data_IF_034577582799
#
_entry.id   IF_034577582799
#
_cell.length_a   1.000
_cell.length_b   1.000
_cell.length_c   1.000
_cell.angle_alpha   90.00
_cell.angle_beta   90.00
_cell.angle_gamma   90.00
#
_symmetry.space_group_name_H-M   'P 1'
#
loop_
_entity.id
_entity.type
_entity.pdbx_description
1 polymer ?
#
# COMPACT_ATOMS: atom_id res chain seq x y z
N UNK A 1 -9.49 -15.29 7.03
CA UNK A 1 -8.29 -13.69 7.52
C UNK A 1 -9.27 -12.77 6.62
N UNK A 2 -9.34 -12.00 7.34
CA UNK A 2 -9.60 -10.31 7.18
C UNK A 2 -8.09 -9.78 6.95
N UNK A 3 -7.27 -9.72 5.78
CA UNK A 3 -6.18 -9.18 5.83
C UNK A 3 -6.11 -7.39 5.43
N UNK A 4 -5.09 -6.59 6.73
CA UNK A 4 -5.32 -5.32 6.66
C UNK A 4 -4.33 -4.50 7.15
N UNK A 5 -3.92 -3.63 6.46
CA UNK A 5 -2.53 -2.80 6.83
C UNK A 5 -3.19 -1.33 6.72
N UNK A 6 -1.98 -0.75 7.37
CA UNK A 6 -2.15 1.04 7.15
C UNK A 6 -1.40 1.63 5.52
N UNK A 7 -1.86 3.09 5.28
CA UNK A 7 -1.33 3.15 4.10
C UNK A 7 -0.03 3.69 4.43
N UNK A 8 0.69 3.17 3.32
CA UNK A 8 2.26 3.63 2.84
C UNK A 8 3.06 2.02 4.39
N UNK A 9 2.47 1.27 4.48
CA UNK A 9 3.40 0.41 5.46
C UNK A 9 2.78 -1.09 4.41
N UNK A 10 4.06 -1.98 4.15
CA UNK A 10 3.87 -3.02 3.70
C UNK A 10 3.49 -4.01 4.19
N UNK A 11 2.13 -5.05 3.45
CA UNK A 11 1.82 -6.00 4.36
C UNK A 11 2.59 -7.56 3.55
N UNK A 12 3.14 -8.51 4.45
CA UNK A 12 3.41 -9.96 3.72
C UNK A 12 2.58 -10.63 3.60
N UNK A 13 1.99 -11.11 2.99
CA UNK A 13 0.74 -12.10 2.57
C UNK A 13 1.42 -13.52 2.13
N UNK A 14 1.26 -14.43 2.79
CA UNK A 14 1.70 -15.83 3.29
C UNK A 14 0.39 -16.62 2.42
N UNK A 15 0.74 -18.12 2.15
CA UNK A 15 0.12 -18.81 1.26
C UNK A 15 -1.38 -19.51 1.71
N UNK A 16 -0.79 -19.29 3.26
CA UNK A 16 -2.28 -19.64 4.56
C UNK A 16 -3.14 -17.93 4.39
N UNK A 17 -2.93 -17.52 3.61
CA UNK A 17 -3.78 -16.29 2.90
C UNK A 17 -4.63 -16.42 1.91
N UNK A 18 -4.36 -17.26 1.21
CA UNK A 18 -4.88 -18.01 -0.11
C UNK A 18 -5.59 -18.93 -0.11
N UNK A 19 -6.78 -18.83 -0.57
CA UNK A 19 -7.43 -20.46 -0.79
C UNK A 19 -6.76 -20.72 -2.23
N UNK A 20 -6.52 -21.80 -2.80
CA UNK A 20 -6.19 -22.58 -3.66
C UNK A 20 -6.54 -23.68 -4.22
N UNK A 21 -6.58 -24.72 -5.30
CA UNK A 21 -6.94 -26.20 -5.22
C UNK A 21 -5.59 -26.80 -6.16
N UNK A 22 -4.98 -27.94 -5.21
CA UNK A 22 -4.05 -28.70 -6.37
C UNK A 22 -4.67 -29.66 -7.03
N UNK A 23 -4.77 -29.68 -8.33
CA UNK A 23 -5.48 -30.90 -8.94
C UNK A 23 -4.57 -31.83 -9.10
N UNK A 24 -3.06 -32.10 -8.66
CA UNK A 24 -2.35 -32.83 -9.28
C UNK A 24 -0.99 -33.38 -7.89
N UNK A 25 -1.62 -33.06 -7.21
CA UNK A 25 -0.30 -33.27 -5.83
C UNK A 25 0.67 -34.24 -5.92
N UNK A 26 1.67 -34.48 -5.93
CA UNK A 26 2.94 -35.24 -6.37
C UNK A 26 2.99 -35.57 -4.73
N UNK A 27 2.68 -35.12 -3.73
CA UNK A 27 3.38 -35.80 -2.14
C UNK A 27 4.94 -34.93 -1.78
N UNK A 28 5.42 -34.02 -2.15
CA UNK A 28 6.59 -33.40 -2.27
C UNK A 28 6.75 -32.20 -3.25
N UNK A 29 5.22 -31.59 -3.06
CA UNK A 29 5.55 -30.23 -3.50
C UNK A 29 6.00 -29.02 -2.59
N UNK A 30 6.94 -28.11 -3.42
CA UNK A 30 7.36 -26.73 -2.21
C UNK A 30 6.61 -26.07 -2.86
N UNK A 31 5.52 -25.59 -1.87
CA UNK A 31 4.44 -24.13 -2.90
C UNK A 31 5.12 -23.12 -2.44
N UNK A 32 5.16 -22.63 -3.72
CA UNK A 32 5.50 -20.64 -3.41
C UNK A 32 4.25 -19.62 -3.65
N UNK A 33 3.97 -18.87 -3.04
CA UNK A 33 2.89 -18.01 -3.52
C UNK A 33 3.51 -16.71 -4.30
N UNK A 34 2.83 -16.54 -5.87
CA UNK A 34 3.46 -15.39 -6.63
C UNK A 34 2.08 -14.26 -6.68
N UNK A 35 2.77 -13.09 -5.88
CA UNK A 35 1.83 -12.04 -6.40
C UNK A 35 1.85 -11.67 -7.31
N UNK A 36 0.64 -11.15 -8.42
CA UNK A 36 0.18 -10.44 -9.69
C UNK A 36 0.66 -8.73 -9.62
N UNK A 37 1.20 -8.12 -10.62
CA UNK A 37 0.88 -6.82 -10.56
C UNK A 37 -0.41 -6.22 -10.45
N UNK A 38 -1.21 -5.30 -9.83
CA UNK A 38 -2.63 -4.51 -9.79
C UNK A 38 -2.45 -3.08 -9.53
N UNK A 39 -3.32 -2.34 -9.07
CA UNK A 39 -3.97 -1.33 -8.78
C UNK A 39 -3.67 -0.78 -7.55
N UNK A 40 -2.72 0.22 -7.01
CA UNK A 40 -3.16 1.02 -5.74
C UNK A 40 -1.60 0.04 -4.94
N UNK A 41 -0.93 -0.54 -5.34
CA UNK A 41 0.11 -1.18 -4.63
C UNK A 41 0.82 -1.34 -5.45
N UNK A 42 2.36 -1.30 -5.06
CA UNK A 42 3.57 -1.87 -5.60
C UNK A 42 4.34 -3.55 -4.90
N UNK A 43 4.67 -4.46 -5.13
CA UNK A 43 5.19 -5.54 -4.72
C UNK A 43 6.54 -5.88 -4.69
N UNK A 44 6.98 -6.60 -3.73
CA UNK A 44 8.39 -7.10 -3.79
C UNK A 44 8.33 -8.11 -3.38
N UNK A 45 8.35 -9.57 -4.24
CA UNK A 45 7.90 -10.94 -3.60
C UNK A 45 6.21 -11.10 -3.22
N UNK A 46 6.20 -11.50 -2.00
CA UNK A 46 4.86 -11.56 -1.19
C UNK A 46 4.48 -10.35 -0.43
N UNK A 47 5.11 -9.61 -0.77
CA UNK A 47 5.25 -8.19 -0.13
C UNK A 47 4.44 -7.25 -0.30
N UNK A 48 3.10 -6.66 -0.62
CA UNK A 48 2.57 -5.38 -0.81
C UNK A 48 3.25 -3.94 -0.40
N UNK A 49 2.86 -3.01 -1.03
CA UNK A 49 2.68 -1.75 -0.44
C UNK A 49 1.74 -1.12 -0.91
N UNK A 50 1.04 -0.39 -0.16
CA UNK A 50 0.01 0.31 -0.89
C UNK A 50 0.75 2.02 -1.50
N UNK A 51 0.20 2.00 -2.20
CA UNK A 51 0.56 3.58 -3.11
C UNK A 51 0.33 4.70 -2.06
N UNK A 52 1.43 5.47 -2.01
CA UNK A 52 1.13 7.13 -0.99
C UNK A 52 -0.18 7.60 -1.00
N UNK A 53 -0.90 7.45 -0.14
CA UNK A 53 -1.95 7.91 0.75
C UNK A 53 -3.16 7.47 0.53
N UNK A 54 -3.55 6.12 -0.23
CA UNK A 54 -4.26 5.21 -0.68
C UNK A 54 -4.50 4.46 0.37
N UNK A 55 -6.03 5.11 1.17
CA UNK A 55 -6.87 4.17 1.79
C UNK A 55 -8.17 3.58 0.74
N UNK A 56 -8.46 2.18 1.88
CA UNK A 56 -9.66 1.90 0.85
C UNK A 56 -9.58 0.24 0.88
N UNK A 57 -10.16 -0.20 -0.63
CA UNK A 57 -9.70 -1.72 -0.42
C UNK A 57 -8.95 -2.09 -1.50
N UNK A 58 -7.94 -2.71 -1.25
CA UNK A 58 -7.00 -3.32 -2.22
C UNK A 58 -7.85 -4.84 -2.84
N UNK A 59 -7.40 -5.13 -4.60
CA UNK A 59 -7.56 -6.79 -5.22
C UNK A 59 -6.41 -7.21 -5.45
N UNK A 60 -5.94 -7.50 -4.52
CA UNK A 60 -4.74 -8.41 -4.58
C UNK A 60 -5.02 -9.60 -5.52
N UNK A 61 -3.93 -9.94 -6.61
CA UNK A 61 -4.51 -11.48 -7.24
C UNK A 61 -2.98 -12.18 -7.40
N UNK A 62 -3.27 -13.16 -6.89
CA UNK A 62 -1.78 -14.28 -6.36
C UNK A 62 -2.41 -15.57 -6.94
N UNK A 63 -1.53 -16.43 -7.62
CA UNK A 63 -1.34 -17.69 -8.26
C UNK A 63 -0.05 -18.37 -6.83
N UNK A 64 -0.51 -19.82 -6.62
CA UNK A 64 0.06 -20.85 -5.95
C UNK A 64 0.69 -21.92 -7.16
N UNK A 65 2.39 -21.76 -7.04
CA UNK A 65 2.71 -22.88 -7.64
C UNK A 65 3.64 -24.16 -7.08
N UNK A 66 3.52 -24.68 -7.52
CA UNK A 66 4.16 -26.12 -6.90
C UNK A 66 5.69 -26.13 -7.35
N UNK A 67 5.78 -25.67 -8.81
CA UNK A 67 7.23 -25.22 -9.04
C UNK A 67 7.21 -26.16 -10.72
N UNK A 68 5.95 -26.88 -10.56
CA UNK A 68 5.78 -27.56 -11.87
C UNK A 68 4.22 -26.65 -12.72
N UNK A 69 3.37 -26.51 -12.56
CA UNK A 69 1.89 -26.15 -12.56
C UNK A 69 1.49 -24.58 -11.66
N UNK A 70 0.96 -24.20 -12.01
CA UNK A 70 0.21 -22.66 -10.92
C UNK A 70 -1.20 -23.00 -10.87
N UNK A 71 -2.15 -22.60 -9.69
CA UNK A 71 -2.99 -22.76 -9.75
C UNK A 71 -3.92 -21.57 -10.63
N UNK A 72 -4.84 -21.50 -10.53
CA UNK A 72 -5.81 -20.42 -11.31
C UNK A 72 -6.25 -19.38 -10.17
N UNK A 73 -5.73 -18.14 -10.60
CA UNK A 73 -5.86 -16.74 -10.16
C UNK A 73 -6.90 -16.12 -8.98
N UNK A 74 -6.46 -16.11 -8.01
CA UNK A 74 -7.21 -15.82 -6.52
C UNK A 74 -7.13 -14.25 -5.92
N UNK A 75 -8.45 -14.32 -5.69
CA UNK A 75 -8.49 -13.09 -5.30
C UNK A 75 -8.31 -12.54 -3.66
N UNK A 76 -7.14 -11.57 -3.80
CA UNK A 76 -7.17 -11.48 -2.00
C UNK A 76 -7.54 -10.06 -1.57
N UNK A 77 -8.44 -10.03 -0.61
CA UNK A 77 -9.00 -8.24 0.12
C UNK A 77 -8.27 -8.05 1.06
N UNK A 78 -7.28 -7.25 0.78
CA UNK A 78 -6.47 -5.80 1.83
C UNK A 78 -7.20 -4.96 1.94
N UNK A 79 -8.13 -5.11 3.64
CA UNK A 79 -8.46 -3.31 3.75
C UNK A 79 -6.91 -2.21 4.55
N UNK A 80 -7.00 -1.64 3.86
CA UNK A 80 -6.28 -0.14 4.06
C UNK A 80 -7.04 1.12 4.81
N UNK A 81 -6.46 1.21 6.14
CA UNK A 81 -6.76 2.25 6.75
C UNK A 81 -5.58 3.34 7.17
N UNK A 82 -6.19 4.70 6.41
CA UNK A 82 -5.99 5.76 6.74
C UNK A 82 -4.70 6.16 7.70
N UNK A 83 -4.28 6.73 7.53
CA UNK A 83 -3.08 7.58 8.31
C UNK A 83 -2.86 9.05 8.36
N UNK A 84 -2.89 10.17 9.68
CA UNK A 84 -2.85 11.41 9.06
C UNK A 84 -1.64 11.37 9.16
N UNK A 85 -1.11 11.99 7.73
CA UNK A 85 0.30 12.52 7.48
C UNK A 85 0.45 13.72 8.04
N UNK A 86 1.65 14.36 8.16
CA UNK A 86 1.68 15.61 8.50
C UNK A 86 1.88 16.39 7.30
N UNK A 87 0.96 17.87 7.84
CA UNK A 87 0.83 18.99 6.42
C UNK A 87 2.37 19.32 6.43
N UNK A 88 2.82 19.78 4.66
CA UNK A 88 3.39 19.89 4.04
C UNK A 88 3.41 21.37 3.87
N UNK A 89 3.64 22.24 3.76
CA UNK A 89 4.07 23.79 2.98
C UNK A 89 4.44 23.52 1.73
N UNK A 90 3.66 24.50 1.08
CA UNK A 90 3.33 23.97 -0.21
C UNK A 90 3.91 25.56 -0.93
N UNK A 91 3.91 26.46 0.00
CA UNK A 91 4.04 27.68 -0.57
C UNK A 91 3.85 28.81 0.42
N UNK A 92 4.03 30.01 0.56
CA UNK A 92 4.20 31.14 0.84
C UNK A 92 3.85 32.36 0.16
N UNK A 93 2.85 33.07 1.14
CA UNK A 93 2.06 34.66 0.34
C UNK A 93 3.73 35.17 0.14
N UNK A 94 4.01 36.41 -0.47
CA UNK A 94 4.81 37.43 -0.49
C UNK A 94 4.33 38.48 0.93
N UNK A 95 5.35 38.42 1.97
CA UNK A 95 5.26 38.87 2.69
C UNK A 95 6.30 40.31 3.01
N UNK A 96 6.31 41.46 2.92
CA UNK A 96 6.90 42.76 3.69
C UNK A 96 6.42 43.26 4.89
N UNK A 97 7.73 44.03 5.35
CA UNK A 97 7.84 44.94 6.38
C UNK A 97 8.92 46.16 6.43
N UNK A 98 8.50 47.29 6.95
CA UNK A 98 9.44 48.25 6.76
C UNK A 98 10.43 47.98 7.69
N UNK A 99 11.56 48.44 7.40
CA UNK A 99 12.60 48.30 8.30
C UNK A 99 12.38 49.05 9.77
N UNK A 100 12.73 48.17 10.89
CA UNK A 100 12.43 48.04 12.27
C UNK A 100 10.62 47.98 12.92
N UNK A 101 10.27 47.39 11.90
CA UNK A 101 9.11 47.09 12.34
C UNK A 101 8.65 45.55 11.94
N UNK A 102 7.60 45.17 13.13
CA UNK A 102 8.03 43.54 13.61
C UNK A 102 6.89 42.95 12.60
N UNK A 103 6.66 41.54 11.77
CA UNK A 103 5.86 40.79 10.78
C UNK A 103 5.66 39.65 11.65
N UNK A 104 4.38 39.48 11.60
CA UNK A 104 4.02 38.25 12.07
C UNK A 104 3.66 37.09 11.23
N UNK A 105 4.31 36.31 10.86
CA UNK A 105 3.43 35.10 10.08
C UNK A 105 2.94 34.69 10.60
N UNK A 106 1.67 33.85 9.72
CA UNK A 106 0.66 32.73 10.65
C UNK A 106 0.46 31.62 9.58
N UNK A 107 -0.61 30.95 9.91
CA UNK A 107 -0.77 29.90 8.74
C UNK A 107 -1.93 30.44 7.56
N UNK A 108 -2.29 31.40 8.19
CA UNK A 108 -2.74 31.69 6.93
C UNK A 108 -1.55 32.52 5.64
N UNK A 109 -1.03 32.77 6.15
CA UNK A 109 0.26 33.56 5.17
C UNK A 109 1.26 32.38 3.94
N UNK A 110 0.33 30.58 4.50
CA UNK A 110 1.09 29.75 3.94
C UNK A 110 0.14 28.86 3.40
N UNK A 111 0.46 28.21 1.92
CA UNK A 111 -0.48 27.23 1.78
C UNK A 111 0.09 25.95 2.57
N UNK A 112 -0.53 24.81 2.49
CA UNK A 112 -0.24 23.73 3.14
C UNK A 112 -1.58 22.25 2.43
N UNK A 113 -0.63 21.06 2.01
CA UNK A 113 -1.29 19.48 1.99
C UNK A 113 -1.22 19.31 3.42
N UNK A 114 -2.50 18.84 3.67
CA UNK A 114 -2.95 17.69 4.86
C UNK A 114 -3.36 16.13 3.91
#
# INVERSE_FOLDING_TARGET
>A
SSLSTSEDTPLTITIDDVTYTDDNYEGSATYSLIIQDGTNYTHEGNTITPIANFNGTLSVVAVVSDGLLSSAPSTITVTVSSVNDAPVITGTSSLSTSEDTPLTITIDDVTYTD
#
